data_IF_071889509994
#
_entry.id   IF_071889509994
#
_cell.length_a   1.000
_cell.length_b   1.000
_cell.length_c   1.000
_cell.angle_alpha   90.00
_cell.angle_beta   90.00
_cell.angle_gamma   90.00
#
_symmetry.space_group_name_H-M   'P 1'
#
loop_
_entity.id
_entity.type
_entity.pdbx_description
1 polymer ?
#
# COMPACT_ATOMS: atom_id res chain seq x y z
N UNK A 1 20.69 5.26 21.74
CA UNK A 1 20.86 3.97 21.23
C UNK A 1 19.79 3.51 20.49
N UNK A 2 19.31 3.01 19.19
CA UNK A 2 18.06 2.75 18.24
C UNK A 2 17.66 1.36 19.40
N UNK A 3 16.91 0.87 20.51
CA UNK A 3 16.28 -0.43 20.40
C UNK A 3 16.00 -1.19 19.30
N UNK A 4 17.07 -2.44 19.20
CA UNK A 4 17.23 -3.17 18.07
C UNK A 4 15.97 -4.09 18.43
N UNK A 5 14.63 -3.60 17.81
CA UNK A 5 13.18 -4.48 18.08
C UNK A 5 13.62 -5.82 17.64
N UNK A 6 12.95 -6.92 18.58
CA UNK A 6 13.24 -8.00 18.02
C UNK A 6 12.15 -9.42 17.99
N UNK A 7 11.94 -10.11 17.48
CA UNK A 7 10.41 -11.14 17.39
C UNK A 7 10.02 -10.78 16.51
N UNK A 8 8.59 -10.29 16.67
CA UNK A 8 7.53 -10.25 15.81
C UNK A 8 7.74 -8.54 15.40
N UNK A 9 8.52 -7.76 16.14
CA UNK A 9 8.51 -6.55 15.85
C UNK A 9 9.95 -6.13 15.06
N UNK A 10 10.90 -7.36 14.82
CA UNK A 10 12.13 -7.08 14.11
C UNK A 10 11.74 -6.50 12.88
N UNK A 11 10.75 -6.53 12.17
CA UNK A 11 10.72 -6.11 10.58
C UNK A 11 9.82 -4.13 10.53
N UNK A 12 9.93 -3.64 11.44
CA UNK A 12 8.80 -2.51 11.84
C UNK A 12 9.89 -1.60 12.19
N UNK A 13 10.84 -1.44 11.09
CA UNK A 13 11.66 0.00 10.85
C UNK A 13 11.40 1.18 10.97
N UNK A 14 12.00 1.68 11.89
CA UNK A 14 11.51 3.29 12.21
C UNK A 14 10.90 3.76 12.91
N UNK A 15 9.56 2.50 13.63
CA UNK A 15 8.64 2.36 14.29
C UNK A 15 9.17 2.34 15.66
N UNK A 16 9.98 2.60 16.39
CA UNK A 16 10.10 2.34 17.56
C UNK A 16 9.54 2.86 18.53
N UNK A 17 8.80 3.99 18.66
CA UNK A 17 7.94 5.10 19.47
C UNK A 17 6.21 3.87 18.98
N UNK A 18 6.07 3.53 18.11
CA UNK A 18 4.38 2.67 18.15
C UNK A 18 4.92 1.48 18.79
N UNK A 19 6.07 0.54 18.47
CA UNK A 19 6.19 -0.84 18.67
C UNK A 19 6.14 -0.39 20.31
N UNK A 20 6.78 0.55 20.57
CA UNK A 20 6.91 0.59 22.30
C UNK A 20 5.41 0.58 22.94
N UNK A 21 4.07 1.06 22.25
CA UNK A 21 2.90 1.53 22.51
C UNK A 21 2.32 0.53 22.38
N UNK A 22 2.57 -0.53 21.66
CA UNK A 22 1.83 -2.26 20.95
C UNK A 22 2.43 -3.01 21.80
N UNK A 23 3.71 -2.70 22.59
CA UNK A 23 4.12 -3.88 23.33
C UNK A 23 3.47 -3.46 24.97
N UNK A 24 3.55 -1.98 25.44
CA UNK A 24 2.53 -1.78 26.38
C UNK A 24 1.08 -1.98 26.38
N UNK A 25 0.52 -2.21 25.37
CA UNK A 25 -0.56 -3.27 25.50
C UNK A 25 -1.08 -4.49 25.26
N UNK A 26 0.33 -5.16 24.91
CA UNK A 26 0.35 -6.90 25.04
C UNK A 26 0.44 -7.04 26.69
N UNK A 27 1.47 -6.34 27.00
CA UNK A 27 1.80 -6.38 28.38
C UNK A 27 0.88 -6.20 29.82
N UNK A 28 -0.63 -5.47 29.32
CA UNK A 28 -1.19 -5.14 29.98
C UNK A 28 -2.47 -6.21 30.34
N UNK A 29 -2.28 -6.37 32.10
CA UNK A 29 -2.68 -7.75 32.60
C UNK A 29 -4.50 -6.85 32.38
N UNK A 30 -5.60 -7.75 32.60
CA UNK A 30 -6.76 -7.70 32.65
C UNK A 30 -7.10 -7.28 34.54
N UNK A 31 -7.81 -6.21 35.00
CA UNK A 31 -7.83 -5.84 36.21
C UNK A 31 -6.71 -4.82 37.01
N UNK A 32 -5.24 -4.77 36.53
CA UNK A 32 -4.81 -3.20 36.76
C UNK A 32 -4.95 -2.16 35.93
N UNK A 33 -5.35 -0.75 36.46
CA UNK A 33 -5.59 -0.14 35.73
C UNK A 33 -4.52 0.62 34.55
N UNK A 34 -4.37 -0.20 33.57
CA UNK A 34 -3.55 -0.22 32.44
C UNK A 34 -4.34 0.11 31.28
N UNK A 35 -4.65 1.64 31.24
CA UNK A 35 -5.46 2.21 29.82
C UNK A 35 -4.47 1.83 28.57
N UNK A 36 -3.36 1.02 28.52
CA UNK A 36 -2.63 0.83 27.17
C UNK A 36 -3.39 -0.21 26.65
N UNK A 37 -4.05 -1.52 26.34
CA UNK A 37 -4.87 -1.78 25.71
C UNK A 37 -6.67 -1.27 25.37
N UNK A 38 -6.49 -1.40 23.97
CA UNK A 38 -7.97 -0.70 23.58
C UNK A 38 -8.40 -2.08 22.59
N UNK A 39 -9.76 -2.45 22.49
CA UNK A 39 -10.29 -3.34 21.81
C UNK A 39 -10.48 -3.17 20.42
N UNK A 40 -10.53 -1.50 19.97
CA UNK A 40 -10.24 -1.17 18.55
C UNK A 40 -9.00 -0.24 18.42
N UNK A 41 -8.62 -0.12 17.36
CA UNK A 41 -7.48 0.77 17.21
C UNK A 41 -7.12 0.89 15.51
N UNK A 42 -6.97 1.92 14.94
CA UNK A 42 -6.81 2.63 14.18
C UNK A 42 -5.03 3.09 13.87
N UNK A 43 -5.01 1.73 12.73
CA UNK A 43 -3.08 2.19 12.99
C UNK A 43 -3.49 3.09 11.13
N UNK A 44 -2.87 4.20 10.93
CA UNK A 44 -2.33 5.24 10.20
C UNK A 44 -0.80 5.69 10.11
N UNK A 45 -0.65 6.24 8.92
CA UNK A 45 0.61 6.43 8.24
C UNK A 45 0.70 6.39 6.61
N UNK A 46 1.58 7.37 5.85
CA UNK A 46 2.17 6.65 4.36
C UNK A 46 1.80 5.56 4.09
N UNK A 47 1.41 5.33 2.87
CA UNK A 47 2.04 4.05 1.71
C UNK A 47 2.86 3.59 1.96
N UNK A 48 3.42 2.19 2.56
CA UNK A 48 4.39 1.67 2.44
C UNK A 48 5.33 1.52 4.28
N UNK A 49 4.18 2.45 5.03
CA UNK A 49 5.14 3.07 6.20
C UNK A 49 5.45 1.53 6.94
N UNK A 50 4.70 0.26 6.23
CA UNK A 50 4.40 -1.06 7.01
C UNK A 50 3.47 -1.06 7.93
N UNK A 51 1.95 -0.50 7.99
CA UNK A 51 0.76 -0.52 8.81
C UNK A 51 0.04 -2.09 9.01
N UNK A 52 0.10 -2.86 8.25
CA UNK A 52 -0.07 -3.89 7.65
C UNK A 52 0.81 -5.08 8.20
N UNK A 53 2.06 -4.80 8.76
CA UNK A 53 2.98 -5.31 9.18
C UNK A 53 2.85 -5.13 10.61
N UNK A 54 2.46 -3.80 11.00
CA UNK A 54 2.43 -3.53 12.28
C UNK A 54 1.25 -4.00 12.99
N UNK A 55 -0.10 -4.02 12.40
CA UNK A 55 -0.99 -4.51 12.74
C UNK A 55 -1.01 -6.50 13.01
N UNK A 56 -0.33 -6.78 11.59
CA UNK A 56 -0.11 -8.52 11.71
C UNK A 56 1.13 -8.97 13.26
N UNK A 57 2.35 -8.02 13.40
CA UNK A 57 2.56 -8.18 14.61
C UNK A 57 2.19 -8.14 15.70
N UNK A 58 1.14 -7.17 15.80
CA UNK A 58 0.14 -6.99 16.70
C UNK A 58 -0.98 -7.78 17.03
N UNK A 59 -0.87 -8.28 16.19
CA UNK A 59 -1.84 -9.63 16.31
C UNK A 59 -1.18 -11.02 17.32
N UNK A 60 0.06 -10.88 15.78
CA UNK A 60 0.84 -12.09 16.75
C UNK A 60 1.29 -12.05 18.37
N UNK A 61 1.87 -10.86 18.70
CA UNK A 61 2.00 -10.79 19.89
C UNK A 61 0.76 -10.96 20.95
N UNK A 62 -0.57 -10.60 20.46
CA UNK A 62 -1.55 -10.85 21.29
C UNK A 62 -1.97 -12.12 21.55
N UNK A 63 -1.60 -12.90 20.35
CA UNK A 63 -1.59 -14.64 20.64
C UNK A 63 -0.60 -15.35 21.40
N UNK A 64 0.64 -14.21 21.42
CA UNK A 64 1.86 -14.99 22.12
C UNK A 64 1.57 -14.83 23.63
N UNK A 65 2.52 -15.93 24.22
CA UNK A 65 2.69 -16.06 25.96
C UNK A 65 3.83 -14.79 26.07
N UNK A 66 4.94 -15.10 25.02
CA UNK A 66 6.00 -14.04 25.17
C UNK A 66 6.01 -12.61 24.81
N UNK A 67 4.45 -11.95 24.32
CA UNK A 67 3.97 -11.01 23.99
C UNK A 67 4.97 -10.85 22.45
N UNK A 68 4.78 -11.70 21.50
CA UNK A 68 5.55 -11.23 20.62
C UNK A 68 7.09 -11.88 20.00
N UNK A 69 7.19 -13.10 20.75
CA UNK A 69 8.51 -13.83 20.32
C UNK A 69 9.22 -14.23 19.42
N UNK A 70 7.91 -14.26 18.22
CA UNK A 70 8.52 -14.56 17.01
C UNK A 70 8.57 -15.98 16.51
N UNK A 71 9.26 -16.74 17.43
CA UNK A 71 9.08 -17.76 16.73
C UNK A 71 7.98 -19.58 16.99
N UNK A 72 7.23 -18.95 18.45
CA UNK A 72 6.24 -20.09 18.42
C UNK A 72 5.22 -20.32 17.43
N UNK A 73 4.55 -21.18 17.68
CA UNK A 73 3.36 -21.45 16.93
C UNK A 73 2.16 -20.41 16.51
N UNK A 74 2.03 -20.29 17.63
CA UNK A 74 0.77 -19.16 17.11
C UNK A 74 1.45 -17.44 16.86
N UNK A 75 2.89 -17.38 16.81
CA UNK A 75 3.35 -16.02 16.20
C UNK A 75 3.51 -16.69 14.23
N UNK A 76 3.92 -17.36 14.46
CA UNK A 76 4.08 -17.85 12.98
C UNK A 76 2.64 -18.01 12.22
N UNK A 77 1.69 -18.68 12.80
CA UNK A 77 0.65 -18.91 11.85
C UNK A 77 -0.04 -17.11 12.27
N UNK A 78 -0.16 -16.63 13.03
CA UNK A 78 -0.69 -15.18 12.77
C UNK A 78 -0.06 -13.99 11.87
N UNK A 79 1.22 -14.85 11.46
CA UNK A 79 2.04 -13.43 10.92
C UNK A 79 2.02 -14.44 9.82
N UNK A 80 1.92 -15.13 9.08
CA UNK A 80 1.46 -15.99 7.69
C UNK A 80 0.02 -15.61 7.56
N UNK A 81 -1.03 -15.38 8.54
CA UNK A 81 -2.77 -15.24 8.17
C UNK A 81 -3.56 -16.52 8.43
N UNK A 82 -2.82 -17.58 8.84
CA UNK A 82 -2.83 -18.85 9.37
C UNK A 82 -3.77 -18.95 10.46
N UNK A 83 -3.87 -18.22 11.61
CA UNK A 83 -4.13 -18.17 12.75
C UNK A 83 -5.49 -18.33 12.81
N UNK A 84 -6.58 -19.45 13.40
CA UNK A 84 -7.52 -19.62 13.30
C UNK A 84 -8.77 -18.57 13.85
N UNK A 85 -7.71 -17.82 15.28
CA UNK A 85 -8.37 -16.57 15.61
C UNK A 85 -7.82 -14.92 15.17
N UNK A 86 -7.61 -15.23 14.14
CA UNK A 86 -6.55 -13.53 13.71
C UNK A 86 -7.96 -13.74 11.75
N UNK A 87 -8.33 -13.03 11.86
CA UNK A 87 -9.16 -13.03 10.72
C UNK A 87 -8.28 -11.60 9.95
N UNK A 88 -7.21 -12.54 8.56
CA UNK A 88 -7.08 -10.79 7.94
C UNK A 88 -7.76 -10.07 6.70
N UNK A 89 -8.41 -9.07 6.74
CA UNK A 89 -9.16 -8.80 5.38
C UNK A 89 -8.06 -8.06 4.59
N UNK A 90 -7.93 -8.17 3.46
CA UNK A 90 -7.21 -7.86 2.18
C UNK A 90 -8.40 -7.70 1.28
N UNK A 91 -8.64 -6.55 1.10
CA UNK A 91 -9.83 -6.60 -0.43
C UNK A 91 -9.04 -6.19 -1.39
N UNK A 92 -9.67 -7.25 -2.37
CA UNK A 92 -8.94 -7.22 -3.98
C UNK A 92 -9.76 -6.29 -5.07
N UNK A 93 -11.10 -5.95 -4.12
CA UNK A 93 -11.97 -5.07 -4.40
C UNK A 93 -11.83 -3.62 -4.41
N UNK A 94 -12.16 -3.27 -4.79
CA UNK A 94 -12.00 -1.41 -4.96
C UNK A 94 -12.35 -0.75 -3.66
N UNK A 95 -13.81 -1.62 -2.85
CA UNK A 95 -14.30 -1.30 -1.71
C UNK A 95 -14.58 -2.40 -0.65
N UNK A 96 -14.94 -2.44 0.61
CA UNK A 96 -15.33 -3.26 1.54
C UNK A 96 -16.89 -3.09 1.53
N UNK A 97 -17.33 -4.35 1.26
CA UNK A 97 -18.96 -3.75 1.16
C UNK A 97 -20.04 -4.44 2.71
N UNK A 98 -21.25 -3.78 2.66
CA UNK A 98 -21.71 -4.31 3.65
C UNK A 98 -22.00 -5.53 4.09
N UNK A 99 -22.10 -6.36 3.03
CA UNK A 99 -22.35 -8.09 3.56
C UNK A 99 -20.66 -8.82 4.20
N UNK A 100 -19.66 -8.52 3.84
CA UNK A 100 -18.84 -8.63 4.07
C UNK A 100 -17.98 -8.16 5.05
N UNK A 101 -18.24 -6.83 5.70
CA UNK A 101 -18.67 -6.33 7.25
C UNK A 101 -19.23 -7.18 7.77
N UNK A 102 -20.67 -7.47 7.79
CA UNK A 102 -21.13 -7.86 8.76
C UNK A 102 -20.87 -9.34 8.70
N UNK A 103 -20.36 -10.57 7.80
CA UNK A 103 -19.42 -11.18 8.06
C UNK A 103 -18.23 -11.46 9.03
N UNK A 104 -17.48 -10.34 8.66
CA UNK A 104 -16.13 -10.14 9.99
C UNK A 104 -16.75 -9.75 11.15
N UNK A 105 -17.83 -9.09 10.97
CA UNK A 105 -18.43 -8.98 13.00
C UNK A 105 -19.11 -10.08 13.66
N UNK A 106 -19.62 -10.83 12.47
CA UNK A 106 -20.16 -12.20 13.20
C UNK A 106 -18.75 -13.00 13.65
N UNK A 107 -18.17 -12.99 12.69
CA UNK A 107 -16.42 -13.49 13.22
C UNK A 107 -15.93 -13.31 14.29
N UNK A 108 -16.42 -11.71 14.34
CA UNK A 108 -15.24 -11.40 15.20
C UNK A 108 -16.05 -11.79 16.63
N UNK A 109 -17.30 -11.73 16.36
CA UNK A 109 -17.93 -12.24 18.17
C UNK A 109 -18.25 -13.33 18.45
N UNK A 110 -17.17 -14.34 17.85
CA UNK A 110 -16.80 -16.30 17.93
C UNK A 110 -15.97 -16.00 19.70
N UNK A 111 -15.64 -16.66 20.04
CA UNK A 111 -14.51 -16.77 21.36
C UNK A 111 -13.67 -17.73 20.26
N UNK A 112 -12.72 -16.76 21.33
CA UNK A 112 -11.33 -17.39 20.18
C UNK A 112 -11.16 -19.15 21.02
N UNK A 113 -10.85 -19.81 19.54
CA UNK A 113 -10.68 -21.51 19.97
C UNK A 113 -9.32 -21.68 20.54
N UNK A 114 -8.26 -21.00 19.95
CA UNK A 114 -6.85 -21.56 20.13
C UNK A 114 -6.12 -20.35 20.57
N UNK A 115 -6.42 -19.06 20.46
CA UNK A 115 -5.68 -17.97 21.27
C UNK A 115 -6.10 -17.16 22.29
N UNK A 116 -5.57 -16.27 22.50
CA UNK A 116 -6.15 -15.34 23.49
C UNK A 116 -7.20 -14.42 23.50
N UNK A 117 -7.11 -13.77 21.83
CA UNK A 117 -7.78 -13.14 21.41
C UNK A 117 -8.34 -13.27 20.16
N UNK A 118 -9.69 -12.99 19.68
CA UNK A 118 -10.26 -12.53 18.36
C UNK A 118 -9.99 -11.76 17.68
N UNK A 119 -9.23 -11.66 17.21
CA UNK A 119 -8.67 -10.36 16.50
C UNK A 119 -9.01 -10.58 14.62
N UNK A 120 -9.30 -9.14 14.55
CA UNK A 120 -9.50 -8.80 13.17
C UNK A 120 -8.82 -8.00 12.86
N UNK A 121 -8.25 -7.62 11.11
CA UNK A 121 -7.16 -6.94 11.23
C UNK A 121 -7.47 -6.60 9.37
N UNK A 122 -8.28 -5.36 9.16
CA UNK A 122 -8.66 -4.51 8.01
C UNK A 122 -7.42 -3.94 7.23
N UNK A 123 -6.69 -4.57 6.71
CA UNK A 123 -5.85 -4.03 6.31
C UNK A 123 -6.23 -2.57 5.07
N UNK A 124 -7.31 -2.17 4.65
CA UNK A 124 -7.62 -1.19 3.99
C UNK A 124 -8.57 -0.66 4.41
N UNK A 125 -8.62 -0.40 5.88
CA UNK A 125 -10.69 0.20 6.56
C UNK A 125 -10.83 1.41 6.07
N UNK A 126 -10.33 2.78 5.05
CA UNK A 126 -10.62 3.84 4.28
C UNK A 126 -11.30 3.25 2.69
N UNK A 127 -11.49 1.50 2.72
CA UNK A 127 -12.05 1.06 1.60
C UNK A 127 -13.60 0.74 1.87
N UNK A 128 -13.81 0.61 3.56
CA UNK A 128 -15.28 0.34 3.77
C UNK A 128 -16.20 1.35 3.17
N UNK A 129 -17.25 0.96 3.05
CA UNK A 129 -18.49 1.79 2.22
C UNK A 129 -18.88 2.27 3.68
N UNK A 130 -19.96 3.71 3.60
CA UNK A 130 -20.49 4.17 4.25
C UNK A 130 -21.42 3.05 5.30
N UNK A 131 -21.92 2.26 4.17
CA UNK A 131 -23.02 1.06 5.01
C UNK A 131 -22.13 0.14 5.28
N UNK A 132 -21.35 -0.04 4.96
CA UNK A 132 -20.12 -0.73 5.73
C UNK A 132 -19.85 -0.59 7.05
N UNK A 133 -19.66 0.75 7.37
CA UNK A 133 -18.76 1.62 8.54
C UNK A 133 -20.23 1.81 9.81
N UNK A 134 -21.76 1.66 8.76
CA UNK A 134 -22.58 1.98 10.05
C UNK A 134 -22.51 0.35 10.61
N UNK A 135 -22.22 -0.66 10.02
CA UNK A 135 -22.41 -2.01 10.19
C UNK A 135 -21.45 -2.36 11.51
N UNK A 136 -20.08 -1.73 11.43
CA UNK A 136 -19.58 -2.01 11.88
C UNK A 136 -19.06 -1.42 13.58
N UNK A 137 -19.95 -0.38 13.44
CA UNK A 137 -19.97 0.47 14.64
C UNK A 137 -20.48 0.06 15.66
N UNK A 138 -21.43 -0.89 16.18
CA UNK A 138 -22.13 -1.51 16.56
C UNK A 138 -21.03 -2.51 17.74
N UNK A 139 -19.91 -3.23 16.38
CA UNK A 139 -19.39 -4.08 17.26
C UNK A 139 -17.45 -3.32 17.77
N UNK A 140 -17.52 -2.33 17.25
CA UNK A 140 -16.53 -1.23 18.05
C UNK A 140 -16.98 -0.83 19.34
N UNK A 141 -18.19 -0.25 19.22
CA UNK A 141 -18.85 0.49 20.50
C UNK A 141 -19.28 -0.70 21.99
N UNK A 142 -19.59 -1.49 21.22
CA UNK A 142 -19.78 -3.22 22.32
C UNK A 142 -18.95 -4.58 22.06
N UNK A 143 -17.74 -4.35 21.81
CA UNK A 143 -17.04 -5.35 21.23
C UNK A 143 -17.68 -6.83 21.88
N UNK A 144 -17.56 -7.50 21.78
CA UNK A 144 -17.46 -9.05 22.14
C UNK A 144 -16.39 -9.44 23.08
N UNK A 145 -16.42 -9.97 23.99
CA UNK A 145 -15.30 -10.22 25.07
C UNK A 145 -14.05 -11.08 24.29
N UNK A 146 -12.88 -9.93 24.42
CA UNK A 146 -11.58 -10.88 24.20
C UNK A 146 -11.41 -10.51 22.32
N UNK A 147 -12.30 -9.78 21.78
CA UNK A 147 -12.15 -8.95 20.42
C UNK A 147 -11.41 -7.74 20.28
N UNK A 148 -10.24 -7.80 19.68
CA UNK A 148 -9.77 -7.06 19.08
C UNK A 148 -9.83 -6.60 17.70
N UNK A 149 -10.32 -5.07 17.00
CA UNK A 149 -9.79 -4.49 15.94
C UNK A 149 -8.96 -3.61 16.03
N UNK A 150 -8.08 -4.18 14.63
CA UNK A 150 -6.94 -3.18 13.80
C UNK A 150 -7.09 -3.00 12.56
N UNK A 151 -7.88 -1.42 12.17
CA UNK A 151 -8.13 -1.13 11.50
C UNK A 151 -7.16 0.04 10.77
N UNK A 152 -6.69 -0.26 9.49
CA UNK A 152 -4.87 0.14 8.57
C UNK A 152 -5.87 1.35 7.45
N UNK A 153 -5.75 2.37 8.03
CA UNK A 153 -5.79 3.67 6.79
C UNK A 153 -4.21 4.03 6.38
N UNK A 154 -4.24 5.17 5.54
CA UNK A 154 -3.24 6.03 5.09
C UNK A 154 -3.38 7.20 6.01
N UNK A 155 -4.69 8.12 5.81
CA UNK A 155 -4.62 9.07 7.11
C UNK A 155 -6.14 8.61 8.27
N UNK A 156 -6.18 9.62 9.08
CA UNK A 156 -7.21 9.37 10.43
C UNK A 156 -8.63 10.41 9.26
N UNK A 157 -8.48 10.88 8.56
CA UNK A 157 -9.30 11.65 7.90
C UNK A 157 -10.30 10.34 6.95
N UNK A 158 -9.15 9.73 6.42
CA UNK A 158 -9.88 8.66 5.22
C UNK A 158 -10.78 7.64 6.47
N UNK A 159 -10.81 7.45 7.17
CA UNK A 159 -12.09 6.66 8.01
C UNK A 159 -13.26 7.69 8.79
N UNK A 160 -14.70 7.23 8.45
CA UNK A 160 -15.60 8.07 8.81
C UNK A 160 -14.95 8.34 10.60
N UNK A 161 -15.84 9.64 10.53
CA UNK A 161 -15.65 9.97 12.14
C UNK A 161 -15.98 9.22 13.38
N UNK A 162 -17.14 8.52 12.79
CA UNK A 162 -17.97 7.61 14.06
C UNK A 162 -17.22 6.39 13.93
N UNK A 163 -16.19 6.07 13.22
CA UNK A 163 -15.76 4.98 13.73
C UNK A 163 -14.37 5.30 14.58
N UNK A 164 -13.45 6.35 13.59
CA UNK A 164 -12.22 7.06 14.39
C UNK A 164 -12.49 7.58 15.45
N UNK A 165 -13.50 7.92 16.35
CA UNK A 165 -13.73 8.54 17.25
C UNK A 165 -13.72 7.48 18.74
N UNK A 166 -13.73 6.33 18.31
CA UNK A 166 -13.73 5.03 19.18
C UNK A 166 -12.56 4.32 18.79
N UNK A 167 -11.95 4.54 18.20
CA UNK A 167 -10.33 4.06 18.39
C UNK A 167 -9.20 4.48 18.89
N UNK A 168 -8.31 3.87 19.30
CA UNK A 168 -7.48 4.02 19.93
C UNK A 168 -5.95 4.38 18.89
N UNK A 169 -6.04 5.56 18.37
CA UNK A 169 -5.03 5.96 17.02
C UNK A 169 -3.35 5.94 17.49
N UNK A 170 -2.72 4.85 16.32
CA UNK A 170 -1.21 4.95 16.31
C UNK A 170 -1.03 5.40 14.89
N UNK A 171 0.02 6.12 15.43
CA UNK A 171 0.37 6.47 14.00
C UNK A 171 2.33 6.20 13.43
N UNK A 172 2.17 5.68 11.98
CA UNK A 172 3.54 5.00 11.95
C UNK A 172 3.96 6.45 11.28
N UNK A 173 5.29 6.40 11.58
CA UNK A 173 5.79 7.31 10.67
C UNK A 173 6.67 7.07 8.96
N UNK A 174 7.30 8.06 8.04
CA UNK A 174 7.82 7.05 7.05
C UNK A 174 9.36 6.88 7.64
N UNK A 175 9.95 5.95 7.48
CA UNK A 175 11.24 5.03 7.47
C UNK A 175 12.28 5.96 6.90
N UNK A 176 13.21 6.01 8.01
CA UNK A 176 14.40 7.23 7.16
C UNK A 176 14.79 5.99 6.10
N UNK A 177 15.35 6.73 5.04
CA UNK A 177 16.53 5.99 3.91
C UNK A 177 17.28 4.78 4.50
N UNK A 178 18.12 5.26 5.22
CA UNK A 178 18.88 4.61 5.72
C UNK A 178 18.43 3.48 6.71
N UNK A 179 17.33 3.39 7.57
CA UNK A 179 16.92 2.26 8.07
C UNK A 179 16.32 1.20 7.34
N UNK A 180 15.61 1.66 5.78
CA UNK A 180 15.00 1.15 4.94
C UNK A 180 16.56 -0.09 4.06
N UNK A 181 17.31 0.96 4.20
CA UNK A 181 18.40 0.66 3.82
C UNK A 181 19.33 -1.16 4.29
N UNK A 182 19.86 -0.40 5.83
CA UNK A 182 19.78 -1.57 6.45
C UNK A 182 18.63 -3.03 6.89
N UNK A 183 17.70 -2.80 6.22
CA UNK A 183 16.85 -3.78 6.57
C UNK A 183 17.26 -4.35 5.17
N UNK A 184 16.96 -3.69 3.69
CA UNK A 184 17.33 -4.80 2.55
C UNK A 184 18.97 -5.61 2.92
N UNK A 185 19.82 -4.40 3.44
CA UNK A 185 20.96 -5.26 3.13
C UNK A 185 20.63 -6.89 4.60
N UNK A 186 20.27 -6.87 5.54
CA UNK A 186 20.15 -7.80 6.89
C UNK A 186 18.98 -8.68 6.50
N UNK A 187 18.00 -8.48 5.73
CA UNK A 187 17.07 -9.25 5.84
C UNK A 187 17.36 -9.61 4.45
N UNK A 188 17.10 -9.55 3.42
CA UNK A 188 17.07 -9.54 2.11
C UNK A 188 18.52 -9.98 1.26
N UNK A 189 19.30 -9.79 1.85
CA UNK A 189 21.07 -9.77 1.22
C UNK A 189 21.45 -8.69 0.21
N UNK A 190 20.69 -7.65 0.07
CA UNK A 190 20.89 -6.55 -1.11
C UNK A 190 22.68 -6.14 -0.66
N UNK A 191 23.13 -5.87 -2.10
CA UNK A 191 24.09 -5.08 -1.82
C UNK A 191 24.40 -3.88 -1.50
N UNK A 192 24.91 -2.80 -0.28
CA UNK A 192 24.68 -1.69 0.53
C UNK A 192 24.39 -0.76 -0.84
N UNK A 193 25.23 -0.69 -1.61
CA UNK A 193 25.08 0.60 -2.98
C UNK A 193 23.70 0.85 -3.04
N UNK A 194 22.94 -0.44 -4.10
CA UNK A 194 21.60 -0.97 -4.39
C UNK A 194 20.85 -0.93 -3.42
N UNK A 195 21.22 -1.28 -2.20
CA UNK A 195 20.22 -0.91 -1.10
C UNK A 195 19.81 0.41 -0.59
N UNK A 196 20.84 1.28 -0.73
CA UNK A 196 20.62 2.75 -0.69
C UNK A 196 20.36 3.52 -1.71
N UNK A 197 20.27 3.04 -3.08
CA UNK A 197 19.79 3.71 -4.09
C UNK A 197 17.90 3.12 -4.12
N UNK A 198 17.96 2.24 -3.97
CA UNK A 198 16.31 0.78 -3.96
C UNK A 198 15.64 2.06 -2.40
N UNK A 199 16.47 2.15 -1.56
CA UNK A 199 15.75 2.93 0.01
C UNK A 199 14.86 4.67 -0.52
N UNK A 200 16.09 5.39 -1.06
CA UNK A 200 15.70 6.53 -1.56
C UNK A 200 14.52 6.96 -2.67
N UNK A 201 15.01 6.00 -3.46
CA UNK A 201 13.83 5.55 -4.81
C UNK A 201 12.28 5.12 -3.84
N UNK A 202 12.87 4.61 -2.95
CA UNK A 202 11.35 4.52 -2.26
C UNK A 202 10.38 4.81 -1.69
N UNK A 203 11.12 5.81 -1.46
CA UNK A 203 10.27 6.96 -0.56
C UNK A 203 10.06 6.64 0.92
N UNK A 204 10.70 5.99 1.61
CA UNK A 204 10.18 5.13 2.74
C UNK A 204 8.78 3.92 2.82
N UNK A 205 8.76 3.76 1.46
CA UNK A 205 7.88 2.55 0.58
C UNK A 205 8.32 1.77 1.23
N UNK A 206 8.97 0.50 1.63
CA UNK A 206 9.96 -0.84 2.32
C UNK A 206 9.50 -1.59 1.13
N UNK A 207 7.99 -1.78 0.66
CA UNK A 207 7.70 -2.55 -0.37
C UNK A 207 8.55 -2.12 -1.60
N UNK A 208 8.33 -1.05 -1.77
CA UNK A 208 8.73 -0.70 -3.05
C UNK A 208 10.45 -0.62 -3.28
N UNK A 209 11.00 0.26 -2.41
CA UNK A 209 12.48 0.10 -1.80
C UNK A 209 12.87 -1.38 -2.12
N UNK A 210 12.49 -2.63 -1.58
CA UNK A 210 12.27 -3.83 -1.96
C UNK A 210 12.54 -4.61 -3.32
N UNK A 211 11.63 -4.44 -3.98
CA UNK A 211 10.52 -4.13 -4.94
C UNK A 211 11.95 -4.30 -6.38
N UNK A 212 11.92 -2.23 -5.93
CA UNK A 212 13.49 -2.17 -6.93
C UNK A 212 15.05 -2.60 -6.48
N UNK A 213 15.07 -2.83 -5.45
CA UNK A 213 16.52 -3.96 -5.00
C UNK A 213 16.39 -5.43 -5.48
N UNK A 214 15.39 -6.22 -5.72
CA UNK A 214 15.35 -7.55 -6.03
C UNK A 214 15.28 -8.02 -7.62
N UNK A 215 14.11 -6.70 -8.51
CA UNK A 215 14.01 -6.54 -9.13
C UNK A 215 14.40 -5.76 -10.86
N UNK A 216 15.04 -6.52 -10.99
CA UNK A 216 15.58 -5.79 -12.90
C UNK A 216 15.00 -5.17 -13.68
N UNK A 217 13.62 -5.95 -13.91
CA UNK A 217 12.53 -5.49 -14.38
C UNK A 217 11.96 -3.61 -14.17
N UNK A 218 11.99 -3.76 -12.65
CA UNK A 218 11.28 -2.64 -12.01
C UNK A 218 11.97 -1.63 -12.12
N UNK A 219 13.62 -1.77 -12.11
CA UNK A 219 14.06 -0.48 -12.69
C UNK A 219 14.74 0.07 -13.71
N UNK A 220 14.48 -0.99 -14.74
CA UNK A 220 14.16 -0.60 -16.23
C UNK A 220 12.86 0.15 -16.31
N UNK A 221 11.61 -0.50 -15.98
CA UNK A 221 10.57 0.64 -15.52
C UNK A 221 10.35 2.07 -15.19
N UNK A 222 11.36 1.68 -14.19
CA UNK A 222 11.32 3.27 -13.74
C UNK A 222 12.45 4.14 -14.19
N UNK A 223 13.60 3.91 -14.91
CA UNK A 223 14.28 4.24 -15.37
C UNK A 223 13.16 4.72 -16.88
N UNK A 224 12.39 4.02 -17.31
CA UNK A 224 11.98 4.58 -18.53
C UNK A 224 11.12 5.89 -18.25
N UNK A 225 10.23 5.63 -17.04
CA UNK A 225 9.35 6.35 -16.38
C UNK A 225 10.48 8.01 -16.24
N UNK A 226 11.22 8.15 -15.31
CA UNK A 226 12.36 8.92 -15.43
C UNK A 226 12.94 9.67 -17.15
N UNK A 227 12.66 9.08 -17.85
CA UNK A 227 13.24 9.38 -19.78
C UNK A 227 12.05 10.23 -19.77
N UNK A 228 11.13 10.04 -19.96
CA UNK A 228 9.84 10.32 -20.32
C UNK A 228 9.50 11.58 -20.26
N UNK A 229 9.55 12.80 -19.40
CA UNK A 229 9.71 13.99 -19.21
C UNK A 229 10.69 14.57 -20.56
N UNK A 230 11.98 14.02 -20.85
CA UNK A 230 12.57 14.66 -21.45
C UNK A 230 12.14 13.90 -23.25
N UNK A 231 11.04 13.15 -23.43
CA UNK A 231 11.00 12.52 -24.81
C UNK A 231 9.60 13.10 -25.32
N UNK A 232 8.59 13.64 -24.38
CA UNK A 232 7.20 14.30 -24.67
C UNK A 232 7.64 15.82 -25.37
N UNK A 233 7.82 15.70 -26.72
CA UNK A 233 8.02 16.58 -28.02
C UNK A 233 7.12 17.21 -28.53
N UNK A 234 5.85 16.44 -28.74
CA UNK A 234 4.24 16.36 -29.82
C UNK A 234 3.80 16.27 -28.72
N UNK A 235 2.30 16.61 -29.71
CA UNK A 235 1.09 15.96 -29.36
C UNK A 235 1.00 14.04 -29.43
N UNK A 236 1.55 13.76 -30.31
CA UNK A 236 1.90 12.17 -31.29
C UNK A 236 2.79 11.50 -29.87
N UNK A 237 3.94 12.29 -29.43
CA UNK A 237 4.75 11.37 -28.33
C UNK A 237 3.86 11.37 -26.88
N UNK A 238 3.07 12.40 -26.92
CA UNK A 238 2.41 12.30 -25.24
C UNK A 238 0.91 11.21 -25.54
N UNK A 239 0.30 10.80 -26.69
CA UNK A 239 -0.88 9.88 -27.08
C UNK A 239 -0.46 8.34 -26.68
N UNK A 240 0.89 8.78 -27.75
CA UNK A 240 1.91 7.13 -27.81
C UNK A 240 2.15 7.02 -26.43
N UNK A 241 3.23 7.44 -25.90
CA UNK A 241 3.56 7.58 -24.26
C UNK A 241 2.02 7.26 -23.48
N UNK A 242 1.32 7.55 -23.59
CA UNK A 242 -0.18 7.41 -22.79
C UNK A 242 -0.58 6.29 -22.99
N UNK A 243 -0.64 5.47 -24.05
CA UNK A 243 -0.86 3.89 -24.42
C UNK A 243 -0.30 3.10 -24.23
N UNK A 244 1.28 3.35 -24.00
CA UNK A 244 1.92 2.55 -24.06
C UNK A 244 2.62 2.24 -22.06
N UNK A 245 2.08 3.65 -21.25
CA UNK A 245 1.36 3.38 -20.12
C UNK A 245 0.47 2.67 -19.47
N UNK A 246 -0.58 3.24 -20.35
CA UNK A 246 -1.94 1.86 -19.92
C UNK A 246 -1.49 0.66 -20.39
N UNK A 247 -1.23 0.46 -21.28
CA UNK A 247 -0.98 -1.25 -22.05
C UNK A 247 0.20 -2.13 -20.95
N UNK A 248 1.60 -1.67 -20.52
CA UNK A 248 2.45 -2.08 -19.58
C UNK A 248 1.39 -2.42 -18.26
N UNK A 249 0.99 -0.92 -18.06
CA UNK A 249 -0.45 -1.29 -16.49
C UNK A 249 -1.27 -2.97 -17.02
N UNK A 250 -1.33 -2.82 -17.82
CA UNK A 250 -2.59 -3.87 -18.14
C UNK A 250 -1.63 -5.41 -18.21
N UNK A 251 -0.94 -5.33 -18.86
CA UNK A 251 0.23 -6.47 -19.16
C UNK A 251 0.55 -7.09 -17.71
N UNK A 252 0.91 -5.67 -16.87
CA UNK A 252 1.63 -6.25 -15.44
C UNK A 252 0.53 -6.75 -14.65
N UNK A 253 -0.52 -5.96 -14.75
CA UNK A 253 -1.91 -6.91 -13.71
C UNK A 253 -2.30 -7.88 -14.02
N UNK A 254 -2.12 -8.11 -15.48
CA UNK A 254 -3.04 -10.09 -15.99
C UNK A 254 -1.76 -10.88 -15.88
N UNK A 255 -0.27 -10.49 -15.91
CA UNK A 255 0.66 -11.40 -15.31
C UNK A 255 0.76 -11.81 -13.99
N UNK A 256 -0.14 -10.87 -13.04
CA UNK A 256 0.35 -11.10 -11.91
C UNK A 256 -1.21 -11.78 -11.53
N UNK A 257 -1.84 -11.56 -11.94
CA UNK A 257 -3.46 -12.29 -11.50
C UNK A 257 -3.60 -13.86 -12.14
N UNK A 258 -2.42 -14.45 -13.31
CA UNK A 258 -2.88 -14.98 -14.18
C UNK A 258 -2.85 -16.63 -13.52
N UNK A 259 -2.22 -16.72 -12.62
CA UNK A 259 -1.75 -18.17 -11.94
C UNK A 259 -3.32 -18.71 -10.85
N UNK A 260 -3.02 -17.08 -10.30
CA UNK A 260 -4.52 -17.45 -8.83
C UNK A 260 -5.64 -17.30 -9.86
N UNK A 261 -5.76 -16.77 -10.45
CA UNK A 261 -7.45 -16.19 -11.68
C UNK A 261 -7.52 -17.56 -12.23
N UNK A 262 -6.33 -18.52 -12.55
CA UNK A 262 -6.58 -19.81 -13.03
C UNK A 262 -6.42 -21.18 -12.40
N UNK A 263 -6.11 -20.82 -11.55
CA UNK A 263 -6.45 -22.08 -10.08
C UNK A 263 -7.83 -22.14 -9.56
N UNK A 264 -8.20 -20.39 -9.28
CA UNK A 264 -9.58 -20.35 -8.53
C UNK A 264 -10.89 -20.32 -9.51
N UNK A 265 -10.42 -20.50 -10.72
CA UNK A 265 -11.57 -20.84 -11.61
C UNK A 265 -11.28 -22.56 -12.00
N UNK A 266 -10.36 -23.44 -12.06
CA UNK A 266 -10.60 -24.63 -12.13
C UNK A 266 -10.77 -25.43 -10.71
N UNK A 267 -10.72 -24.81 -9.59
CA UNK A 267 -11.17 -24.88 -8.45
C UNK A 267 -12.78 -25.12 -8.23
N UNK A 268 -13.62 -24.02 -8.67
CA UNK A 268 -14.41 -23.45 -9.02
C UNK A 268 -15.73 -24.46 -9.38
N UNK A 269 -14.82 -24.43 -11.06
CA UNK A 269 -15.42 -25.82 -12.07
C UNK A 269 -15.12 -26.99 -11.49
N UNK A 270 -14.10 -27.63 -11.03
CA UNK A 270 -13.98 -28.55 -10.19
C UNK A 270 -15.45 -28.70 -9.32
N UNK A 271 -15.30 -27.79 -8.33
CA UNK A 271 -16.72 -28.06 -7.20
C UNK A 271 -18.24 -27.91 -7.44
N UNK A 272 -18.16 -27.34 -8.61
CA UNK A 272 -19.39 -27.76 -9.34
C UNK A 272 -19.84 -28.46 -10.58
N UNK A 273 -18.81 -29.68 -10.63
CA UNK A 273 -18.75 -30.67 -11.33
C UNK A 273 -18.79 -30.88 -12.87
N UNK A 274 -18.08 -29.55 -13.04
CA UNK A 274 -17.67 -29.59 -14.62
C UNK A 274 -17.19 -30.58 -15.01
N UNK A 275 -17.42 -31.08 -16.08
CA UNK A 275 -16.23 -32.42 -16.71
C UNK A 275 -16.53 -33.82 -16.16
N UNK A 276 -18.22 -33.70 -15.09
CA UNK A 276 -18.54 -35.02 -14.96
C UNK A 276 -20.02 -35.65 -15.07
N UNK A 277 -19.90 -36.48 -15.15
CA UNK A 277 -21.47 -36.83 -16.04
C UNK A 277 -22.93 -36.80 -15.38
N UNK A 278 -22.72 -35.36 -14.21
CA UNK A 278 -23.73 -35.38 -13.58
C UNK A 278 -24.56 -34.11 -13.45
N UNK A 279 -25.90 -33.25 -13.48
CA UNK A 279 -26.50 -32.37 -13.49
C UNK A 279 -25.78 -31.11 -13.28
N UNK A 280 -25.86 -30.43 -13.75
CA UNK A 280 -24.78 -29.16 -13.03
C UNK A 280 -25.93 -28.55 -11.90
N UNK A 281 -25.21 -27.46 -11.05
CA UNK A 281 -26.21 -27.32 -9.81
C UNK A 281 -26.89 -25.82 -10.73
N UNK A 282 -27.58 -25.65 -10.26
CA UNK A 282 -28.98 -24.17 -10.85
C UNK A 282 -28.43 -22.85 -10.97
N UNK A 283 -27.60 -23.09 -9.39
CA UNK A 283 -26.38 -21.62 -9.46
C UNK A 283 -25.29 -21.92 -9.97
N UNK A 284 -24.59 -22.72 -10.51
CA UNK A 284 -23.30 -23.04 -11.26
C UNK A 284 -23.12 -21.76 -12.60
N UNK A 285 -23.57 -21.32 -13.00
CA UNK A 285 -23.33 -20.02 -13.65
C UNK A 285 -23.33 -18.88 -13.12
N UNK A 286 -24.46 -18.18 -11.98
CA UNK A 286 -24.37 -18.01 -11.21
C UNK A 286 -22.80 -17.80 -10.26
N UNK A 287 -22.51 -18.44 -10.12
CA UNK A 287 -21.24 -18.32 -9.04
C UNK A 287 -20.24 -18.45 -10.02
N UNK A 288 -19.93 -18.85 -11.19
CA UNK A 288 -18.75 -18.12 -12.55
C UNK A 288 -18.73 -16.98 -12.91
N UNK A 289 -19.85 -16.23 -12.89
CA UNK A 289 -20.32 -14.85 -13.41
C UNK A 289 -19.66 -14.00 -12.37
N UNK A 290 -20.05 -14.84 -10.81
CA UNK A 290 -19.66 -13.92 -9.74
C UNK A 290 -18.13 -13.76 -9.34
N UNK A 291 -16.94 -15.07 -9.98
CA UNK A 291 -15.86 -15.09 -9.89
C UNK A 291 -15.21 -14.14 -10.91
N UNK A 292 -15.98 -14.20 -12.21
CA UNK A 292 -15.59 -13.10 -13.41
C UNK A 292 -15.33 -11.81 -12.50
N UNK A 293 -16.67 -11.21 -11.97
CA UNK A 293 -16.67 -10.21 -11.75
C UNK A 293 -15.85 -9.72 -10.61
N UNK A 294 -15.14 -10.65 -9.81
CA UNK A 294 -14.06 -10.40 -8.73
C UNK A 294 -12.42 -10.57 -9.35
N UNK A 295 -12.65 -11.66 -10.21
CA UNK A 295 -11.23 -11.35 -11.05
C UNK A 295 -11.07 -10.11 -11.98
N UNK A 296 -12.32 -9.83 -12.26
CA UNK A 296 -12.45 -8.13 -12.90
C UNK A 296 -11.79 -6.96 -12.37
N UNK A 297 -12.36 -7.09 -10.77
CA UNK A 297 -12.51 -6.19 -9.69
C UNK A 297 -10.68 -5.95 -9.55
N UNK A 298 -9.73 -6.94 -9.58
CA UNK A 298 -8.91 -7.16 -9.21
C UNK A 298 -7.64 -6.75 -10.61
N UNK A 299 -8.22 -7.10 -11.40
CA UNK A 299 -7.37 -7.04 -12.68
C UNK A 299 -7.42 -5.01 -12.84
N UNK A 300 -8.54 -4.62 -12.13
CA UNK A 300 -8.92 -3.26 -12.62
C UNK A 300 -8.02 -2.60 -11.27
N UNK A 301 -8.34 -2.72 -10.14
CA UNK A 301 -7.35 -2.53 -9.31
C UNK A 301 -5.80 -2.78 -9.17
N UNK A 302 -5.29 -3.51 -9.88
CA UNK A 302 -3.63 -3.43 -10.25
C UNK A 302 -3.41 -2.98 -10.81
N UNK A 303 -3.82 -2.88 -12.36
CA UNK A 303 -3.55 -1.75 -13.18
C UNK A 303 -4.08 -0.10 -12.28
N UNK A 304 -4.79 -0.11 -11.87
CA UNK A 304 -4.99 1.14 -11.04
C UNK A 304 -3.69 1.07 -10.42
N UNK A 305 -2.99 0.31 -9.24
CA UNK A 305 -1.86 0.65 -8.78
C UNK A 305 -0.42 0.23 -9.24
N UNK A 306 -0.24 -0.42 -10.85
CA UNK A 306 0.74 0.48 -11.68
C UNK A 306 0.51 1.35 -11.92
N UNK A 307 -0.40 2.08 -12.55
CA UNK A 307 -0.53 3.35 -13.20
C UNK A 307 -0.14 4.34 -11.67
N UNK A 308 -0.48 4.67 -10.66
CA UNK A 308 -0.28 5.43 -9.05
C UNK A 308 1.36 4.82 -9.08
N UNK A 309 1.72 4.29 -9.11
CA UNK A 309 3.35 4.02 -8.75
C UNK A 309 3.94 4.93 -10.52
N UNK A 310 3.64 5.04 -11.59
CA UNK A 310 3.64 5.78 -12.35
C UNK A 310 3.78 7.50 -12.04
N UNK A 311 2.49 8.08 -11.59
CA UNK A 311 2.31 9.10 -11.08
C UNK A 311 3.05 9.38 -9.72
N UNK A 312 3.29 8.54 -9.27
CA UNK A 312 4.41 8.70 -8.16
C UNK A 312 5.88 8.88 -8.43
N UNK A 313 6.10 8.15 -9.77
CA UNK A 313 7.71 8.30 -10.13
C UNK A 313 7.81 9.95 -10.55
N UNK A 314 6.86 10.30 -11.56
CA UNK A 314 6.64 11.18 -11.86
C UNK A 314 6.50 12.78 -11.09
N UNK A 315 5.78 12.60 -9.77
CA UNK A 315 5.48 13.42 -8.79
C UNK A 315 6.86 14.05 -8.21
N UNK A 316 7.49 12.56 -8.11
CA UNK A 316 8.83 12.44 -7.41
C UNK A 316 9.77 13.41 -8.32
N UNK A 317 9.86 12.96 -9.67
CA UNK A 317 10.83 13.77 -10.89
C UNK A 317 10.39 15.19 -10.88
N UNK A 318 9.35 15.65 -10.92
CA UNK A 318 8.94 17.25 -10.63
C UNK A 318 9.47 17.83 -9.84
N UNK A 319 9.54 16.82 -7.79
CA UNK A 319 9.87 17.16 -7.04
C UNK A 319 11.27 17.95 -7.07
N UNK A 320 11.71 16.79 -7.42
CA UNK A 320 13.43 17.02 -7.69
C UNK A 320 13.79 18.38 -8.35
N UNK A 321 13.08 18.30 -9.79
CA UNK A 321 13.29 19.64 -10.80
C UNK A 321 12.67 20.85 -10.28
N UNK A 322 12.08 20.69 -8.89
CA UNK A 322 11.41 22.15 -8.48
C UNK A 322 12.61 22.16 -7.45
N UNK A 323 13.39 21.59 -6.72
CA UNK A 323 14.12 21.71 -5.84
C UNK A 323 15.78 22.19 -6.50
N UNK A 324 15.64 21.64 -7.48
CA UNK A 324 16.99 22.39 -8.32
C UNK A 324 16.46 24.40 -9.01
N UNK A 325 15.28 24.37 -9.63
CA UNK A 325 15.21 25.26 -9.81
C UNK A 325 15.05 26.38 -8.57
N UNK A 326 14.73 26.11 -7.41
CA UNK A 326 14.61 26.69 -6.34
C UNK A 326 15.94 26.82 -5.28
N UNK A 327 17.07 26.44 -5.80
CA UNK A 327 18.38 26.23 -5.29
C UNK A 327 18.02 25.67 -3.68
N UNK A 328 16.98 24.96 -3.81
CA UNK A 328 16.95 23.57 -2.48
C UNK A 328 17.98 23.09 -2.26
N UNK A 329 18.68 22.99 -3.29
CA UNK A 329 19.63 21.32 -3.73
C UNK A 329 20.95 22.27 -4.74
N UNK A 330 21.73 21.96 -3.94
CA UNK A 330 23.07 22.68 -4.68
C UNK A 330 23.78 21.67 -5.19
N UNK A 331 24.35 21.92 -6.57
CA UNK A 331 25.22 20.50 -7.30
C UNK A 331 26.34 20.49 -5.96
N UNK A 332 27.42 21.55 -5.72
CA UNK A 332 28.37 21.10 -4.34
C UNK A 332 27.35 20.25 -3.50
N UNK A 333 26.57 20.39 -2.79
CA UNK A 333 26.24 19.66 -1.91
C UNK A 333 25.16 18.29 -1.75
N UNK A 334 25.56 17.66 -2.79
CA UNK A 334 24.48 16.70 -3.51
C UNK A 334 25.03 15.46 -2.06
N UNK A 335 26.30 15.31 -1.43
CA UNK A 335 26.58 14.79 -0.56
C UNK A 335 26.48 14.86 1.07
N UNK A 336 26.22 16.68 0.81
CA UNK A 336 26.27 16.89 2.31
C UNK A 336 25.59 16.19 3.32
N UNK A 337 25.16 16.02 4.54
CA UNK A 337 24.36 15.74 5.14
C UNK A 337 22.97 16.08 5.80
N UNK A 338 23.04 17.53 5.36
CA UNK A 338 21.79 18.43 5.91
C UNK A 338 21.15 19.34 5.03
N UNK A 339 21.17 18.93 3.44
CA UNK A 339 20.54 19.43 2.28
C UNK A 339 19.67 19.14 1.72
N UNK A 340 18.46 19.01 1.31
CA UNK A 340 17.50 18.69 0.98
C UNK A 340 18.23 17.58 -0.44
N UNK A 341 17.96 16.17 -0.06
CA UNK A 341 19.01 15.08 -1.07
C UNK A 341 17.84 14.71 -2.38
N UNK A 342 17.73 14.68 -3.51
CA UNK A 342 17.21 14.46 -4.61
C UNK A 342 16.69 12.88 -4.02
N UNK A 343 15.91 12.32 -4.88
CA UNK A 343 15.12 11.44 -4.79
C UNK A 343 15.44 10.45 -5.95
N UNK A 344 16.07 11.02 -7.28
CA UNK A 344 16.73 10.89 -8.08
C UNK A 344 18.05 11.27 -8.80
N UNK A 345 19.08 11.34 -7.44
CA UNK A 345 20.51 11.34 -7.80
C UNK A 345 20.88 10.77 -9.25
N UNK A 346 20.75 9.77 -9.24
CA UNK A 346 21.08 9.08 -10.61
C UNK A 346 20.84 10.06 -12.08
N UNK A 347 19.78 10.47 -11.95
CA UNK A 347 19.08 11.33 -13.26
C UNK A 347 19.67 12.67 -13.25
N UNK A 348 20.38 13.23 -12.42
CA UNK A 348 20.97 14.57 -11.82
C UNK A 348 21.02 15.61 -13.47
N UNK A 349 21.68 15.10 -14.74
CA UNK A 349 21.33 15.44 -15.77
C UNK A 349 20.28 15.48 -16.11
N UNK A 350 19.24 14.61 -16.72
CA UNK A 350 18.21 14.92 -17.26
C UNK A 350 17.02 16.09 -16.31
N UNK A 351 17.45 15.99 -14.95
CA UNK A 351 16.75 16.92 -14.36
C UNK A 351 16.89 17.88 -14.15
N UNK A 352 18.55 18.43 -14.29
CA UNK A 352 18.64 19.70 -14.77
C UNK A 352 18.15 20.43 -16.20
N UNK A 353 18.18 19.73 -17.12
CA UNK A 353 18.04 20.17 -18.34
C UNK A 353 16.17 20.59 -17.99
N UNK A 354 15.66 19.68 -17.82
CA UNK A 354 14.23 19.74 -17.56
C UNK A 354 14.02 21.39 -16.25
N UNK A 355 14.79 21.27 -15.80
CA UNK A 355 14.97 22.43 -14.78
C UNK A 355 15.66 23.39 -15.47
N UNK A 356 16.33 23.52 -16.68
CA UNK A 356 16.77 24.66 -17.45
C UNK A 356 15.63 25.18 -18.47
N UNK A 357 14.60 23.93 -19.11
CA UNK A 357 13.67 24.38 -19.91
C UNK A 357 12.20 25.11 -19.72
N UNK A 358 12.19 24.83 -17.90
CA UNK A 358 10.77 24.96 -17.53
C UNK A 358 11.00 26.25 -16.63
N UNK A 359 9.85 27.01 -16.08
CA UNK A 359 9.58 27.83 -15.17
C UNK A 359 9.45 26.63 -13.65
N UNK A 360 9.31 27.28 -12.48
CA UNK A 360 9.01 27.01 -10.98
C UNK A 360 7.79 26.72 -11.06
N UNK A 361 6.85 27.42 -11.46
CA UNK A 361 5.64 27.84 -11.62
C UNK A 361 5.23 26.60 -12.47
N UNK A 362 5.55 26.54 -13.94
CA UNK A 362 5.08 25.38 -14.99
C UNK A 362 5.29 24.03 -13.72
N UNK A 363 6.24 23.74 -13.08
CA UNK A 363 6.95 22.35 -12.39
C UNK A 363 5.55 22.30 -11.69
N UNK A 364 4.86 23.41 -10.69
CA UNK A 364 4.26 22.93 -9.66
C UNK A 364 2.82 22.71 -10.47
N UNK A 365 2.98 23.63 -11.95
CA UNK A 365 1.12 22.88 -12.57
C UNK A 365 1.22 21.48 -13.18
N UNK A 366 2.50 21.18 -13.56
CA UNK A 366 2.68 19.31 -13.78
C UNK A 366 2.37 18.93 -12.11
N UNK A 367 2.71 18.76 -11.45
CA UNK A 367 2.44 18.39 -9.81
C UNK A 367 0.98 18.34 -9.94
N UNK A 368 0.48 19.48 -9.68
CA UNK A 368 -1.31 19.68 -9.25
C UNK A 368 -1.97 18.69 -10.32
N UNK A 369 -1.03 18.89 -11.97
CA UNK A 369 -1.74 17.70 -13.16
C UNK A 369 -1.55 16.25 -12.19
N UNK A 370 -0.72 15.71 -11.81
CA UNK A 370 -0.35 14.43 -11.80
C UNK A 370 -1.52 14.41 -10.47
N UNK A 371 -1.21 14.86 -9.45
CA UNK A 371 -2.32 14.70 -8.38
C UNK A 371 -4.41 15.00 -9.07
N UNK A 372 -4.18 16.03 -9.58
CA UNK A 372 -5.50 15.86 -10.56
C UNK A 372 -5.89 14.17 -11.31
N UNK A 373 -4.91 14.11 -11.88
CA UNK A 373 -4.71 12.67 -12.43
C UNK A 373 -5.11 11.45 -11.51
N UNK A 374 -4.47 11.42 -10.77
CA UNK A 374 -4.36 10.59 -9.60
C UNK A 374 -6.31 10.53 -9.01
N UNK A 375 -6.51 11.60 -9.01
CA UNK A 375 -8.14 11.77 -8.39
C UNK A 375 -8.98 10.92 -9.25
N UNK A 376 -8.23 11.31 -10.22
CA UNK A 376 -9.44 11.07 -11.34
C UNK A 376 -9.30 9.76 -11.63
N UNK A 377 -8.24 9.13 -12.11
CA UNK A 377 -8.32 6.95 -11.56
C UNK A 377 -9.10 7.06 -10.26
N UNK A 378 -8.93 7.08 -9.40
CA UNK A 378 -9.82 7.18 -8.20
C UNK A 378 -11.23 6.88 -8.04
N UNK A 379 -11.72 7.77 -9.27
CA UNK A 379 -13.06 7.85 -9.38
C UNK A 379 -13.56 7.48 -10.51
N UNK A 380 -12.72 5.99 -10.94
CA UNK A 380 -12.97 5.77 -11.83
C UNK A 380 -13.23 6.02 -13.65
N UNK A 381 -12.27 7.02 -13.93
CA UNK A 381 -12.12 7.39 -15.45
C UNK A 381 -11.38 6.43 -15.95
N UNK A 382 -11.62 6.44 -17.15
CA UNK A 382 -10.93 5.89 -18.33
C UNK A 382 -9.41 6.42 -18.32
N UNK A 383 -8.85 5.20 -17.50
CA UNK A 383 -6.90 5.17 -17.51
C UNK A 383 -6.47 5.89 -18.84
N UNK A 384 -6.53 5.48 -20.42
CA UNK A 384 -5.96 6.16 -20.95
C UNK A 384 -6.19 7.59 -20.69
N UNK A 385 -7.68 8.06 -21.02
CA UNK A 385 -7.91 9.61 -21.44
C UNK A 385 -6.91 10.40 -19.89
N UNK A 386 -6.95 9.89 -18.92
CA UNK A 386 -6.60 10.15 -17.90
C UNK A 386 -4.99 10.45 -17.99
N UNK A 387 -4.23 9.61 -18.92
CA UNK A 387 -2.71 9.74 -18.93
C UNK A 387 -2.19 10.69 -20.33
N UNK A 388 -3.85 10.28 -21.05
CA UNK A 388 -3.11 11.48 -22.06
C UNK A 388 -3.27 12.81 -21.82
N UNK A 389 -4.54 13.25 -21.02
CA UNK A 389 -4.70 15.25 -20.70
C UNK A 389 -3.55 15.15 -19.69
N UNK A 390 -2.85 14.23 -18.83
CA UNK A 390 -1.38 14.37 -17.67
C UNK A 390 -0.58 14.64 -18.80
N UNK A 391 -0.07 13.71 -19.49
CA UNK A 391 0.69 14.05 -20.52
C UNK A 391 1.16 14.85 -21.27
N UNK A 392 -0.14 15.49 -21.69
CA UNK A 392 -0.06 17.19 -22.66
C UNK A 392 -0.15 18.36 -21.89
N UNK A 393 -0.24 18.01 -20.49
CA UNK A 393 -0.31 18.90 -19.66
C UNK A 393 1.05 19.13 -18.95
N UNK A 394 1.72 18.36 -19.20
CA UNK A 394 3.53 18.31 -18.80
C UNK A 394 4.28 19.01 -19.77
N UNK A 395 3.69 18.88 -20.67
CA UNK A 395 4.07 19.75 -22.14
C UNK A 395 4.31 21.50 -22.40
N UNK A 396 3.60 21.75 -21.23
CA UNK A 396 3.32 23.31 -21.09
C UNK A 396 2.62 23.73 -22.40
N UNK A 397 2.14 22.90 -22.94
CA UNK A 397 1.53 23.21 -24.44
C UNK A 397 0.44 24.07 -24.18
N UNK A 398 0.58 25.60 -24.19
CA UNK A 398 -1.07 26.15 -24.23
C UNK A 398 -1.87 25.81 -25.23
N UNK A 399 -2.98 25.31 -24.69
CA UNK A 399 -4.32 24.68 -25.75
C UNK A 399 -4.96 25.70 -26.64
N UNK A 400 -4.20 26.96 -26.82
CA UNK A 400 -4.21 27.71 -28.06
C UNK A 400 -4.00 27.77 -29.59
N UNK A 401 -2.18 25.79 -29.34
CA UNK A 401 -1.78 25.88 -30.29
C UNK A 401 -2.19 24.61 -31.04
N UNK A 402 -2.83 23.78 -30.74
CA UNK A 402 -3.35 23.02 -31.34
C UNK A 402 -4.86 23.15 -32.48
#
# INVERSE_FOLDING_TARGET
>A
MSDVLTGVWADLVGQEKAVGVLRRATESQPGRSSHAMSHAWLITGPPGSGRSNAAKAFAAALQCVDHGCGQCNACRTALSGAHPDVTLVRTEALSIGVDEVRELVRRAAMNPVHGRHQVVVVEDADRITERGADALLKAIEEPAPKTVWLLCAPTPEDVIVTIRSRCRRLHLATPRDEAVADLLVRRDGIAPELAAEAARAGQGHIGRARRLASDQEARARRSAIGELPTRLRSLGDCLQAAEDLVNQASEEAAAATAQVDSAERAELEKALGFGSSGARPRNAQAAMRDLEKQQSARLKRLQRDALDRVLTELTAYHRDVLAIQTGAVRPEEENALRGARLVNAGWSGALHRVADSHSPEHTVATIDAILAARNSLERGVTPLLVMETLLIAMTGADHARW
#
